data_IF_659963045852
#
_entry.id   IF_659963045852
#
_cell.length_a   1.000
_cell.length_b   1.000
_cell.length_c   1.000
_cell.angle_alpha   90.00
_cell.angle_beta   90.00
_cell.angle_gamma   90.00
#
_symmetry.space_group_name_H-M   'P 1'
#
loop_
_entity.id
_entity.type
_entity.pdbx_description
1 polymer ?
#
# COMPACT_ATOMS: atom_id res chain seq x y z
N UNK A 1 13.32 41.09 30.62
CA UNK A 1 13.72 39.90 31.28
C UNK A 1 13.28 38.75 30.21
N UNK A 2 13.95 37.73 30.07
CA UNK A 2 13.55 36.28 29.27
C UNK A 2 14.21 35.26 29.89
N UNK A 3 13.26 33.85 29.71
CA UNK A 3 13.30 33.47 30.19
C UNK A 3 12.58 32.73 29.27
N UNK A 4 12.13 31.38 28.69
CA UNK A 4 13.05 29.73 28.82
C UNK A 4 13.57 28.85 27.67
N UNK A 5 14.48 28.61 27.74
CA UNK A 5 14.67 27.04 27.03
C UNK A 5 13.35 26.28 26.51
N UNK A 6 13.49 25.53 25.35
CA UNK A 6 13.12 23.95 25.12
C UNK A 6 14.02 23.59 24.11
N UNK A 7 14.70 22.78 24.77
CA UNK A 7 15.41 21.40 23.85
C UNK A 7 14.84 20.60 23.04
N UNK A 8 14.94 20.12 21.91
CA UNK A 8 13.97 19.23 20.98
C UNK A 8 15.05 18.56 19.86
N UNK A 9 15.50 17.29 20.17
CA UNK A 9 16.36 16.59 19.36
C UNK A 9 15.48 15.89 18.86
N UNK A 10 14.55 16.25 17.46
CA UNK A 10 13.60 15.03 16.84
C UNK A 10 14.41 15.15 15.57
N UNK A 11 13.94 13.64 15.32
CA UNK A 11 14.84 12.95 13.89
C UNK A 11 14.57 13.48 12.80
N UNK A 12 15.31 14.59 12.02
CA UNK A 12 16.13 13.41 10.77
C UNK A 12 15.08 12.48 9.91
N UNK A 13 13.34 13.01 9.59
CA UNK A 13 12.64 12.34 8.52
C UNK A 13 12.43 13.82 7.88
N UNK A 14 13.61 14.67 7.41
CA UNK A 14 13.37 16.10 6.31
C UNK A 14 12.11 15.82 5.44
N UNK A 15 11.21 16.69 5.32
CA UNK A 15 10.51 16.73 4.04
C UNK A 15 10.79 16.42 2.74
N UNK A 16 12.51 16.15 2.51
CA UNK A 16 12.97 16.18 1.42
C UNK A 16 12.53 14.59 0.97
N UNK A 17 12.12 13.48 2.07
CA UNK A 17 11.75 12.15 1.44
C UNK A 17 10.52 12.16 1.34
N UNK A 18 9.71 13.40 1.67
CA UNK A 18 7.79 13.60 1.01
C UNK A 18 8.50 14.09 -0.45
N UNK A 19 9.11 15.12 -0.51
CA UNK A 19 8.79 15.83 -1.43
C UNK A 19 9.70 14.88 -2.74
N UNK A 20 10.66 13.78 -2.48
CA UNK A 20 11.13 12.80 -3.33
C UNK A 20 9.88 11.72 -3.83
N UNK A 21 8.40 11.61 -2.55
CA UNK A 21 7.35 10.69 -3.19
C UNK A 21 6.58 11.58 -3.55
N UNK A 22 6.65 13.14 -3.24
CA UNK A 22 5.73 13.73 -4.22
C UNK A 22 6.08 13.94 -5.78
N UNK A 23 7.62 13.64 -5.99
CA UNK A 23 8.26 14.37 -7.28
C UNK A 23 8.22 12.69 -8.18
N UNK A 24 8.33 11.91 -7.56
CA UNK A 24 7.89 10.34 -7.75
C UNK A 24 6.22 9.58 -8.40
N UNK A 25 5.31 10.83 -7.89
CA UNK A 25 3.69 10.87 -7.65
C UNK A 25 3.52 12.19 -8.36
N UNK A 26 4.06 13.27 -8.62
CA UNK A 26 4.12 14.49 -9.72
C UNK A 26 4.01 14.22 -11.25
N UNK A 27 3.24 14.37 -12.00
CA UNK A 27 2.36 14.28 -13.33
C UNK A 27 3.21 14.77 -14.09
N UNK A 28 4.52 15.58 -13.62
CA UNK A 28 5.39 16.22 -14.85
C UNK A 28 6.80 15.51 -15.31
N UNK A 29 6.66 14.74 -15.74
CA UNK A 29 7.82 14.18 -17.01
C UNK A 29 6.41 14.10 -18.11
N UNK A 30 6.32 14.97 -18.73
CA UNK A 30 5.44 14.88 -19.80
C UNK A 30 6.77 15.14 -20.86
N UNK A 31 7.05 13.52 -21.41
CA UNK A 31 7.88 13.43 -22.67
C UNK A 31 7.67 11.83 -23.09
N UNK A 32 7.82 11.05 -21.68
CA UNK A 32 7.80 9.41 -21.75
C UNK A 32 6.33 8.57 -20.87
N UNK A 33 5.44 8.63 -21.87
CA UNK A 33 4.44 7.57 -21.09
C UNK A 33 5.03 6.17 -20.55
N UNK A 34 4.62 6.46 -19.22
CA UNK A 34 5.42 4.88 -18.84
C UNK A 34 5.38 3.79 -19.66
N UNK A 35 5.85 3.30 -20.16
CA UNK A 35 5.49 1.66 -20.85
C UNK A 35 5.24 0.83 -20.15
N UNK A 36 4.34 0.89 -19.66
CA UNK A 36 3.27 -0.57 -19.09
C UNK A 36 3.31 -1.23 -19.97
N UNK A 37 4.36 -2.24 -20.46
CA UNK A 37 4.06 -2.98 -21.65
C UNK A 37 3.26 -4.18 -21.35
N UNK A 38 2.39 -4.06 -20.63
CA UNK A 38 1.16 -5.24 -20.61
C UNK A 38 -0.16 -4.45 -20.34
N UNK A 39 -0.35 -2.98 -20.69
CA UNK A 39 -1.79 -2.70 -20.48
C UNK A 39 -2.19 -2.77 -21.62
N UNK A 40 -3.44 -3.23 -21.59
CA UNK A 40 -4.75 -3.54 -23.08
C UNK A 40 -4.50 -2.37 -23.99
N UNK A 41 -4.61 -1.04 -23.86
CA UNK A 41 -4.47 0.01 -24.75
C UNK A 41 -3.07 -0.50 -25.41
N UNK A 42 -2.10 -0.65 -24.84
CA UNK A 42 -0.19 -1.31 -25.74
C UNK A 42 -0.72 -2.19 -26.48
N UNK A 43 -1.79 -3.34 -25.92
CA UNK A 43 -1.29 -4.64 -26.58
C UNK A 43 -2.46 -4.85 -27.85
N UNK A 44 -3.32 -3.78 -28.02
CA UNK A 44 -4.14 -3.26 -29.25
C UNK A 44 -3.49 -2.79 -30.39
N UNK A 45 -2.38 -1.87 -29.31
CA UNK A 45 -1.80 -0.82 -30.90
C UNK A 45 -0.91 -1.95 -31.12
N UNK A 46 -0.28 -2.70 -30.34
CA UNK A 46 0.38 -4.36 -31.05
C UNK A 46 -0.66 -5.45 -31.98
N UNK A 47 -1.79 -5.00 -32.27
CA UNK A 47 -2.68 -6.28 -32.69
C UNK A 47 -3.15 -7.19 -31.57
N UNK A 48 -2.64 -7.39 -30.53
CA UNK A 48 -2.86 -8.50 -29.84
C UNK A 48 -3.70 -8.42 -29.50
N UNK A 49 -4.37 -7.29 -28.92
CA UNK A 49 -6.16 -7.76 -28.42
C UNK A 49 -6.53 -6.98 -29.48
N UNK A 50 -8.05 -7.11 -29.44
CA UNK A 50 -8.92 -6.17 -29.97
C UNK A 50 -9.73 -5.08 -29.57
N UNK A 51 -9.74 -5.31 -28.05
CA UNK A 51 -10.72 -4.75 -27.52
C UNK A 51 -9.54 -4.10 -26.55
N UNK A 52 -9.35 -2.54 -25.95
CA UNK A 52 -8.69 -2.44 -25.22
C UNK A 52 -9.66 -2.13 -23.33
N UNK A 53 -11.08 -2.43 -23.43
CA UNK A 53 -11.78 -2.72 -21.93
C UNK A 53 -10.37 -3.42 -20.94
N UNK A 54 -10.90 -2.80 -19.96
CA UNK A 54 -10.54 -3.20 -19.02
C UNK A 54 -11.34 -4.70 -18.16
N UNK A 55 -10.67 -5.48 -17.95
CA UNK A 55 -11.54 -6.76 -17.49
C UNK A 55 -12.09 -6.45 -15.82
N UNK A 56 -11.27 -5.08 -14.87
CA UNK A 56 -12.34 -5.17 -14.04
C UNK A 56 -13.00 -4.29 -14.01
N UNK A 57 -13.25 -3.39 -15.05
CA UNK A 57 -14.48 -2.45 -14.59
C UNK A 57 -15.04 -2.11 -15.97
N UNK A 58 -14.59 -2.28 -17.19
CA UNK A 58 -14.96 -2.50 -18.39
C UNK A 58 -14.69 -1.27 -19.33
N UNK A 59 -13.54 -0.06 -18.58
CA UNK A 59 -12.98 0.99 -19.28
C UNK A 59 -12.25 0.51 -20.00
N UNK A 60 -12.08 1.60 -21.06
CA UNK A 60 -10.47 1.66 -21.51
C UNK A 60 -9.12 1.96 -20.57
N UNK A 61 -8.75 0.22 -20.89
CA UNK A 61 -7.59 0.07 -20.01
C UNK A 61 -5.98 1.42 -20.49
N UNK A 62 -5.84 2.46 -20.20
CA UNK A 62 -4.43 2.72 -20.01
C UNK A 62 -3.79 2.73 -18.69
N UNK A 63 -2.09 2.90 -18.66
CA UNK A 63 -1.58 3.11 -17.86
C UNK A 63 -1.62 4.22 -16.41
N UNK A 64 -2.50 5.11 -16.97
CA UNK A 64 -3.12 6.07 -15.93
C UNK A 64 -4.43 5.80 -15.23
N UNK A 65 -5.40 4.76 -16.06
CA UNK A 65 -6.34 3.51 -15.54
C UNK A 65 -6.50 2.88 -14.92
N UNK A 66 -5.08 2.09 -15.52
CA UNK A 66 -4.75 0.80 -13.82
C UNK A 66 -4.31 1.18 -12.96
N UNK A 67 -3.25 2.31 -12.73
CA UNK A 67 -2.61 2.80 -11.32
C UNK A 67 -3.42 3.60 -10.98
N UNK A 68 -4.18 4.64 -11.34
CA UNK A 68 -4.88 6.03 -10.88
C UNK A 68 -6.79 6.09 -11.00
N UNK A 69 -7.03 5.39 -12.03
CA UNK A 69 -7.99 5.94 -12.16
C UNK A 69 -9.22 4.46 -12.12
N UNK A 70 -8.96 3.59 -12.27
CA UNK A 70 -9.70 2.31 -12.44
C UNK A 70 -10.69 2.16 -11.00
N UNK A 71 -11.82 2.19 -10.90
CA UNK A 71 -12.75 2.41 -9.78
C UNK A 71 -12.03 1.04 -8.68
N UNK A 72 -11.92 -0.07 -9.41
CA UNK A 72 -11.21 -1.27 -8.35
C UNK A 72 -10.22 -1.35 -7.88
N UNK A 73 -8.82 -0.81 -8.94
CA UNK A 73 -7.26 -0.75 -8.45
C UNK A 73 -7.82 0.60 -7.28
N UNK A 74 -8.11 1.43 -7.49
CA UNK A 74 -7.88 2.94 -6.62
C UNK A 74 -8.74 2.59 -5.64
N UNK A 75 -9.69 1.35 -5.27
CA UNK A 75 -10.27 0.73 -4.10
C UNK A 75 -9.21 -0.29 -3.05
N UNK A 76 -8.16 -0.54 -4.35
CA UNK A 76 -7.49 -2.28 -3.30
C UNK A 76 -6.57 -0.66 -2.88
N UNK A 77 -5.77 0.12 -3.55
CA UNK A 77 -4.61 1.01 -3.24
C UNK A 77 -4.71 1.80 -2.06
N UNK A 78 -6.44 2.28 -1.80
CA UNK A 78 -6.57 3.17 -0.83
C UNK A 78 -6.20 2.49 0.01
N UNK A 79 -6.17 1.15 0.43
CA UNK A 79 -5.89 0.53 1.83
C UNK A 79 -4.70 -0.17 1.42
N UNK A 80 -3.71 -0.36 0.43
CA UNK A 80 -2.67 -1.33 0.28
C UNK A 80 -1.59 -0.29 1.18
N UNK A 81 -1.33 1.09 1.17
CA UNK A 81 -0.32 1.32 1.81
C UNK A 81 -0.99 0.71 3.83
N UNK A 82 -1.89 0.67 4.32
CA UNK A 82 -1.87 0.56 5.54
C UNK A 82 -1.85 -0.96 5.36
N UNK A 83 -2.45 -1.83 4.59
CA UNK A 83 -1.80 -3.00 4.69
C UNK A 83 -0.18 -3.43 4.97
N UNK A 84 0.47 -2.98 3.92
CA UNK A 84 2.08 -2.73 4.11
C UNK A 84 2.42 -2.23 5.51
N UNK A 85 2.19 -1.20 5.91
CA UNK A 85 2.26 -0.84 7.24
C UNK A 85 1.76 -1.46 8.38
N UNK A 86 1.04 -2.48 8.69
CA UNK A 86 0.57 -2.93 9.44
C UNK A 86 1.54 -4.87 9.31
N UNK A 87 1.86 -4.84 8.17
CA UNK A 87 2.45 -6.28 8.02
C UNK A 87 3.95 -5.39 8.94
N UNK A 88 5.19 -4.47 8.20
CA UNK A 88 6.07 -4.00 8.78
C UNK A 88 5.91 -4.15 9.98
N UNK A 89 4.93 -3.25 10.70
CA UNK A 89 4.75 -3.15 12.28
C UNK A 89 4.74 -4.31 13.04
N UNK A 90 3.97 -5.53 12.46
CA UNK A 90 4.20 -6.75 13.21
C UNK A 90 5.42 -7.44 13.17
N UNK A 91 6.18 -7.02 11.82
CA UNK A 91 7.53 -7.84 11.59
C UNK A 91 8.74 -7.45 12.72
N UNK A 92 8.23 -5.87 12.66
CA UNK A 92 8.92 -5.26 14.26
C UNK A 92 8.27 -5.46 15.21
N UNK A 93 7.66 -6.02 15.47
CA UNK A 93 7.02 -6.61 17.32
C UNK A 93 7.43 -7.77 16.94
N UNK A 94 7.47 -8.35 16.05
CA UNK A 94 8.05 -9.90 16.42
C UNK A 94 9.31 -10.07 16.67
N UNK A 95 10.39 -9.05 15.47
CA UNK A 95 11.71 -9.15 15.97
C UNK A 95 12.15 -8.57 17.39
N UNK A 96 11.47 -7.50 17.84
CA UNK A 96 11.38 -6.81 18.83
C UNK A 96 11.23 -7.92 20.29
N UNK A 97 10.06 -8.65 20.18
CA UNK A 97 10.06 -9.82 21.19
C UNK A 97 11.11 -11.07 20.96
N UNK A 98 11.99 -11.20 19.97
CA UNK A 98 13.10 -11.94 19.98
C UNK A 98 13.85 -11.52 20.55
N UNK A 99 14.48 -10.23 20.21
CA UNK A 99 15.38 -9.63 20.96
C UNK A 99 15.42 -9.51 22.28
N UNK A 100 14.44 -8.92 22.82
CA UNK A 100 14.56 -8.49 24.00
C UNK A 100 13.40 -9.39 24.84
N UNK A 101 13.02 -10.04 24.29
CA UNK A 101 12.11 -11.55 25.62
C UNK A 101 12.42 -12.74 24.88
N UNK A 102 13.24 -12.90 24.16
CA UNK A 102 13.71 -14.14 23.72
C UNK A 102 12.63 -15.51 22.56
N UNK A 103 11.83 -14.50 22.28
CA UNK A 103 11.12 -15.60 22.03
C UNK A 103 11.00 -15.97 20.76
N UNK A 104 11.21 -17.82 20.31
CA UNK A 104 11.46 -17.66 18.97
C UNK A 104 10.25 -17.35 18.06
N UNK A 105 10.82 -16.89 17.02
CA UNK A 105 9.99 -16.73 15.52
C UNK A 105 9.40 -17.58 14.96
N UNK A 106 8.30 -17.32 14.95
CA UNK A 106 7.52 -18.65 14.23
C UNK A 106 6.49 -18.09 13.47
N UNK A 107 6.70 -18.45 11.93
CA UNK A 107 5.87 -18.13 10.73
C UNK A 107 4.15 -18.40 10.91
N UNK A 108 4.10 -19.52 11.79
CA UNK A 108 2.11 -19.89 11.97
C UNK A 108 1.57 -18.80 12.97
N UNK A 109 2.45 -18.28 14.06
CA UNK A 109 2.34 -17.78 14.84
C UNK A 109 2.27 -16.19 14.32
N UNK A 110 3.12 -15.72 13.45
CA UNK A 110 3.15 -14.09 12.72
C UNK A 110 2.14 -13.79 11.73
N UNK A 111 1.52 -15.06 11.06
CA UNK A 111 0.73 -15.03 10.13
C UNK A 111 -0.82 -14.96 10.75
N UNK A 112 -0.91 -15.62 12.04
CA UNK A 112 -2.65 -15.66 12.72
C UNK A 112 -2.20 -14.00 13.33
N UNK A 113 -1.07 -13.60 14.50
CA UNK A 113 -1.11 -12.38 14.69
C UNK A 113 -1.37 -11.31 13.08
N UNK A 114 -0.71 -11.04 11.98
CA UNK A 114 -1.20 -10.74 11.37
C UNK A 114 -2.85 -10.86 11.37
N UNK A 115 -3.60 -11.77 10.86
CA UNK A 115 -4.68 -12.24 10.94
C UNK A 115 -5.51 -10.73 12.09
N UNK A 116 -5.25 -11.34 13.43
CA UNK A 116 -5.81 -10.96 14.47
C UNK A 116 -5.69 -9.34 14.50
N UNK A 117 -5.10 -8.91 14.17
CA UNK A 117 -4.68 -7.11 14.49
C UNK A 117 -5.55 -6.85 12.60
N UNK A 118 -5.47 -7.60 11.68
CA UNK A 118 -6.45 -6.87 10.78
C UNK A 118 -7.62 -7.06 11.04
N UNK A 119 -8.24 -8.16 11.56
CA UNK A 119 -9.50 -7.80 12.63
C UNK A 119 -9.34 -6.67 13.13
N UNK A 120 -8.59 -6.49 13.67
CA UNK A 120 -8.90 -5.18 14.95
C UNK A 120 -8.89 -3.96 14.19
N UNK A 121 -7.70 -4.19 13.10
CA UNK A 121 -7.44 -2.63 12.18
C UNK A 121 -9.07 -2.37 11.41
N UNK A 122 -10.03 -3.19 11.24
CA UNK A 122 -11.89 -3.03 10.79
C UNK A 122 -12.22 -1.89 11.76
N UNK A 123 -11.91 -1.73 12.87
CA UNK A 123 -12.47 -0.51 13.79
C UNK A 123 -11.95 0.22 13.70
N UNK A 124 -10.46 0.82 13.13
CA UNK A 124 -9.96 1.86 12.72
C UNK A 124 -10.42 2.81 10.96
N UNK A 125 -10.93 1.75 10.15
CA UNK A 125 -11.88 1.96 8.77
C UNK A 125 -13.06 2.96 9.13
N UNK A 126 -13.47 3.07 8.12
CA UNK A 126 -15.21 3.98 7.82
C UNK A 126 -16.05 2.56 7.34
N UNK A 127 -16.61 2.67 7.60
CA UNK A 127 -17.34 1.84 7.74
C UNK A 127 -18.12 0.93 6.07
N UNK A 128 -18.04 1.58 5.36
CA UNK A 128 -17.61 1.19 4.20
C UNK A 128 -16.46 0.45 3.43
N UNK A 129 -15.65 0.56 4.65
CA UNK A 129 -14.03 0.04 3.70
C UNK A 129 -13.98 -1.39 4.90
N UNK A 130 -14.79 -1.45 5.79
CA UNK A 130 -14.56 -2.46 6.84
C UNK A 130 -14.53 -4.09 6.30
N UNK A 131 -14.97 -4.43 5.22
CA UNK A 131 -15.23 -5.37 4.13
C UNK A 131 -13.06 -5.80 3.45
N UNK A 132 -12.68 -4.53 3.77
CA UNK A 132 -11.28 -5.11 3.39
C UNK A 132 -10.21 -5.56 4.58
N UNK A 133 -10.42 -5.54 5.74
CA UNK A 133 -10.19 -6.13 6.80
C UNK A 133 -10.17 -7.82 6.60
N UNK A 134 -11.62 -7.84 6.32
CA UNK A 134 -11.87 -9.86 6.18
C UNK A 134 -11.00 -10.01 4.75
N UNK A 135 -11.17 -9.17 3.72
CA UNK A 135 -10.22 -9.73 2.38
C UNK A 135 -8.87 -9.89 2.98
N UNK A 136 -8.12 -8.79 3.82
CA UNK A 136 -6.69 -9.06 4.56
C UNK A 136 -7.04 -10.53 5.47
N UNK A 137 -7.55 -10.47 6.46
CA UNK A 137 -8.07 -11.74 7.25
C UNK A 137 -7.65 -12.98 6.12
N UNK A 138 -8.39 -13.21 5.29
CA UNK A 138 -8.27 -14.34 4.23
C UNK A 138 -7.15 -14.47 3.33
N UNK A 139 -6.46 -13.38 3.15
CA UNK A 139 -4.75 -13.51 2.89
C UNK A 139 -4.07 -14.02 3.84
N UNK A 140 -4.12 -13.53 4.89
CA UNK A 140 -3.29 -14.01 6.07
C UNK A 140 -3.52 -15.52 6.04
N UNK A 141 -4.61 -16.04 6.25
CA UNK A 141 -5.17 -17.36 6.66
C UNK A 141 -4.60 -18.16 5.08
N UNK A 142 -4.03 -17.92 4.43
CA UNK A 142 -3.87 -18.59 3.20
C UNK A 142 -2.39 -18.66 3.20
N UNK A 143 -1.62 -18.19 3.72
CA UNK A 143 -0.04 -18.17 4.18
C UNK A 143 0.76 -18.93 5.07
#
# INVERSE_FOLDING_TARGET
MARARASGRTDGYRLVDWLHYILLCTPTLHTRKPRCRSCRANLVKKHILADPACELCGQPEDCDHLILRCRFAVQVYRHYSSFILLVCWLLWKSRNELVFQNITPSVGRFWLACHDEARLWSHRLKIEDRQIADAWCLLFSSM
#
